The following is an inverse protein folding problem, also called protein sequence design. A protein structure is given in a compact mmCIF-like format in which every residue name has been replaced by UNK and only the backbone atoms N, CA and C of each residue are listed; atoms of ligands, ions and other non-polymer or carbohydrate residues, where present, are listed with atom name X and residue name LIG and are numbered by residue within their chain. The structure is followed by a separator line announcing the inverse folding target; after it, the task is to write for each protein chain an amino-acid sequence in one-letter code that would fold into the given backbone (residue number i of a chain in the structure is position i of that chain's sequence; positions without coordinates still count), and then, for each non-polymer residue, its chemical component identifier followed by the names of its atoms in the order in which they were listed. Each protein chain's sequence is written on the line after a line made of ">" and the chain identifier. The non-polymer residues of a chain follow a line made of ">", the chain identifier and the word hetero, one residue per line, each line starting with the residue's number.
data_IF_927926305677
#
_entry.id   IF_927926305677
#
_cell.length_a   1.000
_cell.length_b   1.000
_cell.length_c   1.000
_cell.angle_alpha   90.00
_cell.angle_beta   90.00
_cell.angle_gamma   90.00
#
_symmetry.space_group_name_H-M   'P 1'
#
loop_
_entity.id
_entity.type
_entity.pdbx_description
1 polymer ?
#
# COMPACT_ATOMS: atom_id res chain seq x y z
N UNK A 1 -24.77 44.84 -3.61
CA UNK A 1 -23.80 45.04 -5.57
C UNK A 1 -23.16 43.53 -5.86
N UNK A 2 -24.07 42.94 -6.58
CA UNK A 2 -24.48 41.56 -6.87
C UNK A 2 -22.88 40.94 -7.34
N UNK A 3 -22.36 39.91 -6.61
CA UNK A 3 -21.21 38.65 -6.93
C UNK A 3 -22.23 37.70 -7.74
N UNK A 4 -23.05 37.93 -9.07
CA UNK A 4 -23.42 36.88 -10.15
C UNK A 4 -21.84 36.35 -10.31
N UNK A 5 -21.91 35.38 -9.76
CA UNK A 5 -21.03 34.02 -10.19
C UNK A 5 -21.69 33.78 -11.57
N UNK A 6 -20.72 34.79 -12.56
CA UNK A 6 -20.63 33.81 -13.80
C UNK A 6 -20.98 32.32 -14.36
N UNK A 7 -21.94 31.50 -14.28
CA UNK A 7 -22.55 29.99 -13.90
C UNK A 7 -22.10 29.74 -15.69
N UNK A 8 -22.74 30.29 -16.76
CA UNK A 8 -22.59 30.18 -18.04
C UNK A 8 -20.95 29.79 -18.54
N UNK A 9 -19.63 29.87 -17.89
CA UNK A 9 -18.27 30.03 -18.43
C UNK A 9 -18.11 28.44 -17.71
N UNK A 10 -18.83 27.48 -17.00
CA UNK A 10 -18.70 26.18 -16.10
C UNK A 10 -19.59 25.37 -17.32
N UNK A 11 -20.39 25.77 -18.35
CA UNK A 11 -20.74 25.39 -19.43
C UNK A 11 -20.26 25.22 -20.60
N UNK A 12 -19.25 25.87 -20.98
CA UNK A 12 -18.41 26.14 -22.23
C UNK A 12 -17.29 25.49 -22.40
N UNK A 13 -16.96 24.44 -21.32
CA UNK A 13 -15.79 23.37 -21.34
C UNK A 13 -14.29 23.99 -21.15
N UNK A 14 -14.27 25.40 -20.36
CA UNK A 14 -12.81 25.70 -19.92
C UNK A 14 -12.26 25.81 -18.35
N UNK A 15 -12.84 24.55 -18.00
CA UNK A 15 -12.30 24.90 -16.25
C UNK A 15 -10.64 24.62 -16.27
N UNK A 16 -9.65 25.53 -15.98
CA UNK A 16 -8.87 24.96 -15.96
C UNK A 16 -8.27 24.69 -14.46
N UNK A 17 -8.30 22.97 -14.65
CA UNK A 17 -7.82 22.11 -13.33
C UNK A 17 -6.78 22.50 -13.18
N UNK A 18 -5.78 22.79 -12.17
CA UNK A 18 -4.32 23.11 -12.15
C UNK A 18 -3.49 21.89 -12.53
N UNK A 19 -2.87 21.96 -13.66
CA UNK A 19 -1.71 21.20 -14.38
C UNK A 19 -2.49 20.41 -15.23
N UNK A 20 -3.52 20.56 -15.91
CA UNK A 20 -3.81 20.09 -16.68
C UNK A 20 -3.54 20.61 -18.69
N UNK A 21 -3.26 19.68 -19.44
CA UNK A 21 -3.06 20.88 -20.77
C UNK A 21 -4.69 21.10 -21.27
N UNK A 22 -4.74 22.75 -21.64
CA UNK A 22 -6.03 23.42 -21.87
C UNK A 22 -6.62 22.77 -22.99
N UNK A 23 -6.51 21.52 -23.69
CA UNK A 23 -7.32 20.78 -25.19
C UNK A 23 -8.08 19.66 -24.76
N UNK A 24 -8.66 19.38 -23.52
CA UNK A 24 -9.24 18.10 -23.16
C UNK A 24 -10.90 18.64 -23.17
N UNK A 25 -11.46 18.09 -23.65
CA UNK A 25 -13.28 18.85 -23.67
C UNK A 25 -13.62 17.57 -22.70
N UNK A 26 -14.78 18.06 -21.78
CA UNK A 26 -15.56 17.58 -21.31
C UNK A 26 -16.74 16.67 -22.14
N UNK A 27 -16.87 15.61 -22.29
CA UNK A 27 -17.93 15.06 -22.97
C UNK A 27 -19.17 14.12 -22.38
N UNK A 28 -19.96 14.23 -22.58
CA UNK A 28 -21.20 13.68 -21.94
C UNK A 28 -21.34 11.99 -22.66
N UNK A 29 -21.13 11.02 -21.55
CA UNK A 29 -20.87 9.75 -22.48
C UNK A 29 -22.12 8.53 -21.62
N UNK A 30 -22.46 7.71 -22.42
CA UNK A 30 -23.54 7.10 -21.83
C UNK A 30 -22.58 6.03 -20.50
N UNK A 31 -23.80 5.96 -19.08
CA UNK A 31 -22.64 4.97 -18.53
C UNK A 31 -22.11 3.87 -18.81
N UNK A 32 -23.44 3.02 -19.73
CA UNK A 32 -23.53 1.73 -19.69
C UNK A 32 -22.21 1.14 -21.01
N UNK A 33 -21.82 2.39 -21.51
CA UNK A 33 -20.55 2.19 -22.38
C UNK A 33 -19.45 2.03 -21.60
N UNK A 34 -19.16 2.69 -20.46
CA UNK A 34 -17.95 2.46 -19.49
C UNK A 34 -17.50 1.36 -18.72
N UNK A 35 -16.69 0.62 -19.13
CA UNK A 35 -16.11 -0.38 -18.07
C UNK A 35 -15.05 -0.22 -17.36
N UNK A 36 -14.84 -1.17 -15.90
CA UNK A 36 -14.09 -0.22 -14.89
C UNK A 36 -12.76 -0.94 -15.44
N UNK A 37 -11.67 -0.16 -15.09
CA UNK A 37 -10.36 -0.78 -15.10
C UNK A 37 -9.70 -2.28 -14.70
N UNK A 38 -9.79 -3.34 -15.12
CA UNK A 38 -8.96 -4.67 -14.87
C UNK A 38 -8.11 -4.26 -13.91
N UNK A 39 -7.05 -3.30 -14.08
CA UNK A 39 -6.02 -3.10 -13.34
C UNK A 39 -6.35 -2.01 -11.94
N UNK A 40 -7.76 -1.91 -11.84
CA UNK A 40 -7.55 -0.97 -10.73
C UNK A 40 -7.43 -1.79 -8.86
N UNK A 41 -6.81 -1.47 -8.31
CA UNK A 41 -6.18 -2.06 -7.46
C UNK A 41 -7.86 -2.17 -6.49
N UNK A 42 -8.13 -1.67 -6.41
CA UNK A 42 -9.79 -1.53 -5.53
C UNK A 42 -11.29 -1.99 -6.06
N UNK A 43 -11.29 -3.12 -6.46
CA UNK A 43 -12.87 -3.07 -6.85
C UNK A 43 -14.26 -2.21 -5.36
N UNK A 44 -14.95 -1.23 -6.43
CA UNK A 44 -15.82 -0.33 -5.92
C UNK A 44 -16.85 -0.67 -6.18
N UNK A 45 -17.80 -1.18 -5.27
CA UNK A 45 -18.81 -1.63 -5.95
C UNK A 45 -20.10 -0.53 -4.35
N UNK A 46 -21.26 -0.94 -5.26
CA UNK A 46 -22.27 0.05 -3.94
C UNK A 46 -22.24 -0.51 -2.44
N UNK A 47 -22.39 -1.16 -2.12
CA UNK A 47 -21.77 -1.26 -0.32
C UNK A 47 -21.23 -0.76 0.04
N UNK A 48 -19.72 -0.43 -0.97
CA UNK A 48 -18.41 0.25 -0.72
C UNK A 48 -18.88 1.75 -0.69
N UNK A 49 -19.99 2.71 -0.80
CA UNK A 49 -19.80 3.77 -1.26
C UNK A 49 -20.47 4.47 0.45
N UNK A 50 -20.48 5.66 0.50
CA UNK A 50 -20.98 6.33 1.79
C UNK A 50 -22.46 6.75 0.84
N UNK A 51 -23.31 6.88 2.22
CA UNK A 51 -25.39 6.97 1.98
C UNK A 51 -24.80 8.51 1.84
N UNK A 52 -24.40 9.31 1.86
CA UNK A 52 -24.14 10.63 1.49
C UNK A 52 -23.37 11.10 0.24
N UNK A 53 -22.96 10.35 0.08
CA UNK A 53 -22.51 10.62 -1.32
C UNK A 53 -23.27 10.23 -2.47
N UNK A 54 -24.09 8.93 -2.06
CA UNK A 54 -24.81 8.46 -3.24
C UNK A 54 -25.86 9.52 -3.46
N UNK A 55 -26.59 10.15 -1.86
CA UNK A 55 -27.49 10.98 -1.87
C UNK A 55 -27.26 12.27 -2.94
N UNK A 56 -25.66 12.80 -2.58
CA UNK A 56 -25.05 14.15 -3.86
C UNK A 56 -25.63 13.46 -4.84
N UNK A 57 -25.09 12.32 -5.31
CA UNK A 57 -25.01 12.19 -6.69
C UNK A 57 -26.70 12.03 -7.32
N UNK A 58 -27.31 11.14 -7.20
CA UNK A 58 -28.47 11.25 -7.38
C UNK A 58 -29.20 12.70 -7.25
N UNK A 59 -29.09 13.60 -6.39
CA UNK A 59 -29.55 15.00 -6.53
C UNK A 59 -29.05 16.18 -7.13
N UNK A 60 -27.38 16.13 -7.48
CA UNK A 60 -26.79 17.10 -8.44
C UNK A 60 -25.76 15.90 -9.81
N UNK A 61 -26.21 15.13 -9.47
CA UNK A 61 -25.16 14.38 -10.76
C UNK A 61 -24.06 14.13 -10.20
N UNK A 62 -23.16 13.62 -11.45
CA UNK A 62 -21.42 13.87 -10.90
C UNK A 62 -21.23 15.56 -11.37
N UNK A 63 -20.59 16.03 -10.13
CA UNK A 63 -20.07 17.48 -10.99
C UNK A 63 -18.62 17.38 -11.39
N UNK A 64 -17.54 16.44 -10.84
CA UNK A 64 -16.23 16.62 -11.41
C UNK A 64 -16.58 15.48 -12.29
N UNK A 65 -16.44 15.58 -13.72
CA UNK A 65 -16.01 14.36 -14.79
C UNK A 65 -14.86 13.38 -14.07
N UNK A 66 -15.34 11.86 -14.59
CA UNK A 66 -14.40 11.09 -14.79
C UNK A 66 -13.52 11.18 -15.80
N UNK A 67 -12.49 10.24 -15.80
CA UNK A 67 -11.14 10.15 -16.66
C UNK A 67 -11.38 8.43 -17.82
N UNK A 68 -11.19 8.49 -18.83
CA UNK A 68 -11.82 7.23 -19.57
C UNK A 68 -10.50 7.18 -20.75
N UNK A 69 -10.41 6.30 -21.03
CA UNK A 69 -9.94 6.08 -22.66
C UNK A 69 -10.61 5.27 -23.21
N UNK A 70 -10.60 5.55 -24.72
CA UNK A 70 -11.51 4.46 -26.03
C UNK A 70 -10.48 3.21 -25.79
N UNK A 71 -11.76 2.35 -25.44
CA UNK A 71 -11.33 0.38 -25.39
C UNK A 71 -11.80 0.33 -27.01
N UNK A 72 -11.97 -1.08 -26.79
CA UNK A 72 -12.54 -2.25 -28.05
C UNK A 72 -13.57 -2.08 -28.09
N UNK A 73 -14.19 -2.13 -29.40
CA UNK A 73 -15.89 -1.86 -29.69
C UNK A 73 -16.46 -0.54 -29.61
N UNK A 74 -16.04 0.71 -29.39
CA UNK A 74 -16.90 1.78 -29.32
C UNK A 74 -16.93 2.12 -27.63
N UNK A 75 -16.36 0.98 -26.76
CA UNK A 75 -16.52 1.64 -25.25
C UNK A 75 -15.83 1.91 -24.78
N UNK A 76 -15.47 2.49 -23.21
CA UNK A 76 -14.85 3.69 -22.78
C UNK A 76 -13.73 2.43 -21.71
N UNK A 77 -13.22 2.55 -21.05
CA UNK A 77 -12.40 1.75 -20.15
C UNK A 77 -11.84 2.74 -19.31
N UNK A 78 -12.42 2.82 -18.22
CA UNK A 78 -12.10 3.86 -16.79
C UNK A 78 -10.62 3.49 -16.47
N UNK A 79 -10.22 5.25 -16.27
CA UNK A 79 -9.15 5.66 -15.64
C UNK A 79 -9.20 6.32 -14.39
N UNK A 80 -9.66 7.21 -14.01
CA UNK A 80 -10.46 7.64 -12.98
C UNK A 80 -11.47 8.02 -12.42
N UNK A 81 -11.95 7.93 -11.39
CA UNK A 81 -13.95 7.93 -10.56
C UNK A 81 -14.70 6.97 -11.15
N UNK A 82 -13.95 5.54 -10.42
CA UNK A 82 -14.50 4.62 -10.48
C UNK A 82 -15.79 4.66 -9.34
N UNK A 83 -15.57 5.15 -7.96
CA UNK A 83 -16.73 5.75 -7.36
C UNK A 83 -17.84 6.28 -8.11
N UNK A 84 -17.58 7.54 -8.33
CA UNK A 84 -18.37 8.28 -9.13
C UNK A 84 -19.23 7.78 -10.45
N UNK A 85 -18.72 6.32 -11.18
CA UNK A 85 -19.10 6.00 -11.96
C UNK A 85 -19.96 4.91 -11.21
N UNK A 86 -19.79 4.27 -10.34
CA UNK A 86 -20.50 3.58 -9.45
C UNK A 86 -21.50 4.02 -8.70
N UNK A 87 -21.96 5.39 -8.47
CA UNK A 87 -22.85 5.92 -7.72
C UNK A 87 -23.78 6.46 -8.50
N UNK A 88 -23.20 6.73 -9.68
CA UNK A 88 -24.15 6.74 -11.02
C UNK A 88 -24.98 5.66 -11.33
N UNK A 89 -24.39 4.35 -11.97
CA UNK A 89 -25.32 3.22 -11.89
C UNK A 89 -26.54 2.97 -10.57
N UNK A 90 -25.65 3.28 -10.22
CA UNK A 90 -26.72 3.13 -8.50
C UNK A 90 -27.54 4.05 -8.77
N UNK A 91 -27.76 5.54 -8.53
CA UNK A 91 -28.39 6.22 -9.28
C UNK A 91 -29.06 6.35 -10.44
N UNK A 92 -29.39 5.50 -11.36
CA UNK A 92 -29.79 4.90 -12.64
C UNK A 92 -29.18 6.71 -13.98
N UNK A 93 -28.51 7.06 -13.52
CA UNK A 93 -27.99 8.00 -14.28
C UNK A 93 -27.90 7.34 -15.57
N UNK A 94 -28.76 8.15 -17.24
CA UNK A 94 -27.86 7.67 -18.44
C UNK A 94 -26.67 8.18 -18.68
N UNK A 95 -26.31 9.06 -18.65
CA UNK A 95 -25.08 9.91 -18.92
C UNK A 95 -24.53 10.09 -17.70
N UNK A 96 -23.12 10.65 -18.03
CA UNK A 96 -22.22 10.96 -17.09
C UNK A 96 -20.77 11.61 -17.66
N UNK A 97 -20.40 12.92 -16.89
CA UNK A 97 -19.25 13.90 -17.60
C UNK A 97 -18.00 13.06 -17.46
N UNK A 98 -17.56 13.05 -18.58
CA UNK A 98 -16.18 12.05 -18.94
C UNK A 98 -14.99 13.13 -19.64
N UNK A 99 -13.76 12.78 -19.57
CA UNK A 99 -12.82 13.17 -20.33
C UNK A 99 -12.11 12.33 -20.83
N UNK A 100 -12.20 11.85 -21.88
CA UNK A 100 -11.60 11.07 -23.11
C UNK A 100 -10.37 11.17 -23.42
N UNK A 101 -8.89 10.54 -22.74
CA UNK A 101 -7.59 10.41 -22.79
C UNK A 101 -7.77 10.03 -24.21
N UNK A 102 -7.11 10.37 -25.09
CA UNK A 102 -7.42 10.07 -27.02
C UNK A 102 -6.29 9.43 -27.21
N UNK A 103 -4.84 9.82 -26.73
CA UNK A 103 -3.83 9.92 -26.78
C UNK A 103 -2.90 9.36 -25.28
N UNK A 104 -2.52 8.10 -25.11
CA UNK A 104 -1.40 7.97 -23.41
C UNK A 104 -0.36 7.18 -24.09
N UNK A 105 0.88 7.77 -23.52
CA UNK A 105 2.23 7.05 -23.69
C UNK A 105 2.44 5.52 -23.30
N UNK A 106 3.06 4.32 -24.08
CA UNK A 106 2.82 3.67 -23.00
C UNK A 106 3.93 4.02 -21.36
N UNK A 107 3.02 2.98 -20.83
CA UNK A 107 2.82 3.20 -19.59
C UNK A 107 1.97 4.36 -18.67
N UNK A 108 1.83 5.38 -19.35
CA UNK A 108 1.03 6.76 -18.95
C UNK A 108 -0.40 6.27 -18.30
N UNK A 109 -0.93 4.95 -19.00
CA UNK A 109 -2.02 4.76 -18.25
C UNK A 109 -2.23 3.89 -17.18
N UNK A 110 -1.16 3.10 -16.79
CA UNK A 110 -1.29 2.41 -15.42
C UNK A 110 -0.54 3.37 -14.72
N UNK A 111 0.33 4.66 -14.71
CA UNK A 111 1.02 5.45 -14.32
C UNK A 111 -0.26 6.30 -13.99
N UNK A 112 -1.69 6.60 -14.63
CA UNK A 112 -2.61 7.76 -14.44
C UNK A 112 -3.88 6.77 -13.77
N UNK A 113 -4.08 5.65 -13.97
CA UNK A 113 -4.78 4.64 -13.17
C UNK A 113 -4.28 4.57 -11.37
N UNK A 114 -2.99 4.59 -11.03
CA UNK A 114 -2.65 4.27 -9.84
C UNK A 114 -2.11 5.55 -9.32
N UNK A 115 -1.84 6.59 -9.82
CA UNK A 115 -1.75 7.89 -9.33
C UNK A 115 -3.20 8.12 -8.43
N UNK A 116 -4.25 8.19 -9.10
CA UNK A 116 -5.61 8.72 -8.85
C UNK A 116 -5.83 7.99 -7.27
N UNK A 117 -5.30 6.56 -6.99
CA UNK A 117 -5.97 5.56 -6.18
C UNK A 117 -4.86 5.73 -5.33
N UNK A 118 -3.92 6.07 -5.55
CA UNK A 118 -2.96 5.86 -4.57
C UNK A 118 -2.81 7.77 -3.73
N UNK A 119 -2.77 8.63 -4.47
CA UNK A 119 -3.25 9.93 -4.02
C UNK A 119 -4.50 9.66 -2.74
N UNK A 120 -5.19 9.30 -3.15
CA UNK A 120 -6.84 9.65 -2.36
C UNK A 120 -6.92 8.81 -1.44
N UNK A 121 -6.25 7.19 -1.43
CA UNK A 121 -6.89 6.18 -0.34
C UNK A 121 -5.33 5.20 0.13
N UNK A 122 -4.23 5.81 -0.47
CA UNK A 122 -3.17 5.04 0.02
C UNK A 122 -2.97 4.48 1.50
N UNK A 123 -3.55 5.01 2.46
CA UNK A 123 -3.44 4.69 4.22
C UNK A 123 -4.12 3.80 4.31
N UNK A 124 -5.42 3.65 3.53
CA UNK A 124 -6.32 2.97 3.89
C UNK A 124 -6.35 1.48 3.20
N UNK A 125 -5.07 1.43 2.27
CA UNK A 125 -5.32 0.35 1.30
C UNK A 125 -4.68 -1.05 2.02
N UNK A 126 -5.34 -2.10 1.71
CA UNK A 126 -4.93 -3.23 2.44
C UNK A 126 -3.09 -3.65 1.76
N UNK A 127 -2.60 -4.59 2.91
CA UNK A 127 -0.96 -4.11 2.03
C UNK A 127 -0.91 -4.53 0.78
N UNK A 128 -2.09 -5.58 0.46
CA UNK A 128 -1.91 -6.38 -1.15
C UNK A 128 -2.48 -5.12 -2.15
N UNK A 129 -3.03 -4.54 -1.81
CA UNK A 129 -3.53 -3.47 -2.61
C UNK A 129 -2.43 -2.55 -2.93
N UNK A 130 -1.49 -1.88 -1.92
CA UNK A 130 -0.95 -1.28 -2.04
C UNK A 130 0.44 -1.75 -3.12
N UNK A 131 0.95 -3.10 -2.70
CA UNK A 131 1.58 -3.99 -3.42
C UNK A 131 1.42 -3.80 -5.35
N UNK A 132 0.04 -3.89 -5.41
CA UNK A 132 -0.24 -3.87 -6.03
C UNK A 132 -0.61 -2.50 -7.27
N UNK A 133 -0.85 -1.37 -6.57
CA UNK A 133 -0.89 -0.44 -7.01
C UNK A 133 0.72 -0.05 -7.80
N UNK A 134 1.58 0.37 -6.35
CA UNK A 134 2.96 0.26 -6.41
C UNK A 134 3.75 -0.09 -7.59
N UNK A 135 2.93 -1.70 -7.58
CA UNK A 135 3.99 -2.05 -8.61
C UNK A 135 3.60 -2.30 -10.13
N UNK A 136 2.21 -2.05 -10.31
CA UNK A 136 1.99 -1.26 -11.77
C UNK A 136 2.28 -0.04 -11.90
N UNK A 137 2.14 1.13 -11.20
CA UNK A 137 2.87 2.06 -11.15
C UNK A 137 3.94 2.25 -11.32
N UNK A 138 4.61 1.39 -10.58
CA UNK A 138 6.31 1.32 -11.42
C UNK A 138 6.95 0.98 -12.46
N UNK A 139 6.36 0.01 -13.33
CA UNK A 139 6.19 -1.08 -14.53
C UNK A 139 5.61 -0.13 -15.55
N UNK A 140 4.59 0.94 -15.24
CA UNK A 140 4.60 1.92 -16.29
C UNK A 140 5.21 3.25 -16.18
N UNK A 141 6.07 3.53 -15.10
CA UNK A 141 7.01 4.45 -14.98
C UNK A 141 8.50 3.99 -15.81
N UNK A 142 8.93 2.79 -15.61
CA UNK A 142 9.58 1.75 -16.40
C UNK A 142 8.91 1.93 -18.03
N UNK A 143 8.11 1.50 -17.97
CA UNK A 143 7.69 1.95 -19.86
C UNK A 143 7.59 2.78 -20.41
N UNK A 144 7.25 4.23 -19.46
CA UNK A 144 7.36 5.29 -19.94
C UNK A 144 9.06 5.85 -20.61
N UNK A 145 9.32 5.45 -19.87
CA UNK A 145 11.42 5.50 -19.35
C UNK A 145 11.65 4.94 -20.25
N UNK A 146 11.60 3.64 -20.81
CA UNK A 146 11.74 2.96 -22.16
C UNK A 146 11.73 3.80 -23.52
N UNK A 147 10.13 3.86 -23.31
CA UNK A 147 9.80 4.77 -24.72
C UNK A 147 10.08 6.27 -24.97
N UNK A 148 10.00 6.89 -23.34
CA UNK A 148 11.30 8.12 -23.82
C UNK A 148 13.18 8.27 -24.43
N UNK A 149 13.23 6.70 -23.98
CA UNK A 149 14.96 6.52 -24.73
C UNK A 149 14.98 6.18 -25.92
N UNK A 150 13.79 5.36 -26.68
CA UNK A 150 13.57 5.07 -28.24
C UNK A 150 13.25 6.22 -28.75
N UNK A 151 12.75 7.23 -28.41
CA UNK A 151 12.47 8.23 -29.22
C UNK A 151 12.98 9.87 -28.99
N UNK A 152 13.95 10.15 -27.87
CA UNK A 152 14.60 10.84 -27.70
C UNK A 152 13.88 11.80 -26.89
N UNK A 153 12.87 11.95 -26.72
CA UNK A 153 12.08 12.30 -25.27
C UNK A 153 12.00 12.39 -24.24
N UNK A 154 13.60 12.56 -23.84
CA UNK A 154 13.90 12.63 -22.99
C UNK A 154 13.09 14.33 -21.88
N UNK A 155 12.97 15.51 -22.77
CA UNK A 155 12.19 16.55 -22.46
C UNK A 155 10.91 16.30 -21.52
N UNK A 156 9.72 14.83 -21.83
CA UNK A 156 8.91 14.86 -21.98
C UNK A 156 8.56 14.80 -20.45
N UNK A 157 7.18 15.19 -19.73
CA UNK A 157 7.18 15.64 -18.33
C UNK A 157 5.49 14.51 -18.12
N UNK A 158 5.54 14.12 -16.51
CA UNK A 158 4.56 13.47 -16.12
C UNK A 158 4.22 13.99 -14.69
N UNK A 159 2.95 13.93 -14.45
CA UNK A 159 2.74 14.85 -13.28
C UNK A 159 2.02 13.19 -12.73
N UNK A 160 3.15 12.99 -11.03
CA UNK A 160 2.75 12.22 -10.20
C UNK A 160 2.94 12.40 -8.93
N UNK A 161 1.64 12.06 -8.31
CA UNK A 161 1.38 12.59 -6.84
C UNK A 161 1.53 14.18 -7.05
N UNK A 162 0.72 15.32 -7.72
CA UNK A 162 1.10 16.29 -7.86
C UNK A 162 2.06 16.98 -7.96
N UNK A 163 3.33 16.40 -8.47
CA UNK A 163 4.27 17.18 -8.97
C UNK A 163 4.33 16.87 -10.57
N UNK A 164 5.29 17.69 -11.26
CA UNK A 164 5.88 17.26 -11.84
C UNK A 164 7.09 16.57 -11.80
N UNK A 165 7.31 15.42 -13.20
CA UNK A 165 8.63 14.89 -12.97
C UNK A 165 8.99 14.78 -14.44
N UNK A 166 10.22 15.18 -14.87
CA UNK A 166 10.58 15.11 -16.56
C UNK A 166 11.20 13.64 -16.27
N UNK A 167 11.23 13.11 -17.20
CA UNK A 167 11.23 11.66 -18.25
C UNK A 167 12.91 11.01 -17.41
N UNK A 168 13.78 11.84 -17.68
CA UNK A 168 15.02 11.84 -17.37
C UNK A 168 15.50 11.77 -16.02
N UNK A 169 14.67 12.44 -14.92
CA UNK A 169 14.44 11.95 -13.61
C UNK A 169 13.82 10.39 -13.39
N UNK A 170 13.16 9.87 -14.22
CA UNK A 170 12.48 8.11 -13.98
C UNK A 170 13.67 7.33 -14.06
N UNK A 171 14.74 7.69 -14.03
CA UNK A 171 16.13 6.43 -13.79
C UNK A 171 15.93 6.14 -12.61
N UNK A 172 15.64 6.60 -11.32
CA UNK A 172 15.06 6.22 -10.20
C UNK A 172 13.42 6.22 -10.25
N UNK A 173 13.06 5.27 -10.52
CA UNK A 173 11.49 5.08 -10.28
C UNK A 173 10.76 5.08 -8.92
N UNK A 174 11.44 4.20 -8.20
CA UNK A 174 11.43 4.04 -7.02
C UNK A 174 11.44 5.32 -6.24
N UNK A 175 12.56 5.91 -6.10
CA UNK A 175 12.52 7.78 -5.42
C UNK A 175 11.90 8.45 -6.09
N UNK A 176 11.33 8.42 -7.50
CA UNK A 176 10.21 9.47 -7.83
C UNK A 176 8.72 8.81 -7.24
N UNK A 177 8.19 7.39 -7.21
CA UNK A 177 6.88 7.17 -6.10
C UNK A 177 7.13 7.52 -4.88
N UNK A 178 8.39 7.12 -3.93
CA UNK A 178 8.71 7.69 -3.03
C UNK A 178 8.33 9.03 -2.70
N UNK A 179 8.95 9.95 -3.40
CA UNK A 179 9.25 11.53 -3.63
C UNK A 179 7.58 12.06 -3.56
N UNK A 180 6.96 11.21 -4.81
CA UNK A 180 5.21 11.77 -4.98
C UNK A 180 4.24 11.52 -3.60
N UNK A 181 4.61 10.51 -3.42
CA UNK A 181 3.15 9.76 -2.05
C UNK A 181 4.04 10.22 -0.71
N UNK A 182 5.47 10.92 -0.28
CA UNK A 182 6.04 10.64 1.12
C UNK A 182 6.63 9.54 1.45
N UNK A 183 6.70 8.13 0.53
CA UNK A 183 6.97 7.58 1.46
C UNK A 183 8.43 6.98 1.34
N UNK A 184 9.13 6.38 1.92
CA UNK A 184 10.35 6.26 2.01
C UNK A 184 11.05 5.32 0.51
N UNK A 185 12.18 5.29 0.02
CA UNK A 185 12.28 4.46 -1.03
C UNK A 185 12.38 2.56 -0.44
N UNK A 186 12.77 2.81 0.65
CA UNK A 186 12.97 1.16 1.69
C UNK A 186 11.48 0.67 1.53
N UNK A 187 10.25 1.38 1.81
CA UNK A 187 8.96 1.06 1.86
C UNK A 187 8.66 0.37 0.50
N UNK A 188 9.08 1.21 -0.64
CA UNK A 188 8.09 1.21 -1.98
C UNK A 188 9.10 -0.12 -2.46
N UNK A 189 10.36 -0.32 -2.06
CA UNK A 189 11.34 -1.36 -2.55
C UNK A 189 10.27 -2.73 -1.18
N UNK A 190 9.96 -2.43 -0.72
CA UNK A 190 9.43 -3.63 0.42
C UNK A 190 8.26 -4.14 -0.53
N UNK A 191 7.42 -3.09 -1.01
CA UNK A 191 6.10 -3.40 -1.58
C UNK A 191 6.48 -3.99 -3.01
N UNK A 192 7.53 -3.28 -3.78
CA UNK A 192 7.95 -4.25 -5.09
C UNK A 192 7.89 -5.86 -4.67
N UNK A 193 8.93 -6.03 -3.84
CA UNK A 193 9.06 -7.77 -3.44
C UNK A 193 7.78 -8.05 -3.40
N UNK A 194 6.99 -7.84 -2.58
CA UNK A 194 5.89 -8.32 -2.13
C UNK A 194 5.38 -9.14 -3.79
N UNK A 195 5.00 -8.62 -4.64
CA UNK A 195 4.94 -9.17 -6.03
C UNK A 195 4.93 -10.66 -6.18
N UNK A 196 6.10 -11.31 -5.67
CA UNK A 196 6.53 -12.44 -5.54
C UNK A 196 6.20 -13.49 -4.43
N UNK A 197 5.49 -12.44 -3.67
CA UNK A 197 4.62 -13.46 -2.49
C UNK A 197 3.49 -14.30 -3.36
N UNK A 198 3.35 -15.63 -2.53
CA UNK A 198 2.52 -16.61 -3.08
C UNK A 198 0.78 -15.86 -2.33
N UNK A 199 -0.63 -16.32 -2.88
CA UNK A 199 -1.80 -15.59 -2.76
C UNK A 199 -2.07 -16.08 -0.92
N UNK A 200 -1.53 -16.88 -0.39
CA UNK A 200 -1.34 -17.98 0.93
C UNK A 200 -1.21 -17.04 1.73
N UNK A 201 -0.27 -16.30 1.80
CA UNK A 201 0.80 -15.28 2.35
C UNK A 201 0.63 -14.35 2.38
N UNK A 202 -0.10 -13.49 1.18
CA UNK A 202 -1.11 -12.05 1.21
C UNK A 202 -2.26 -12.02 1.81
N UNK A 203 -2.86 -13.38 1.78
CA UNK A 203 -3.96 -13.19 2.46
C UNK A 203 -3.71 -13.13 4.38
N UNK A 204 -2.64 -14.00 4.69
CA UNK A 204 -2.03 -13.53 5.85
C UNK A 204 -1.30 -12.50 6.40
N UNK A 205 -0.90 -11.37 5.38
CA UNK A 205 -0.46 -10.02 5.24
C UNK A 205 -1.33 -9.15 5.61
N UNK A 206 -2.62 -9.38 4.61
CA UNK A 206 -3.71 -8.50 4.74
C UNK A 206 -4.70 -8.28 5.92
N UNK A 207 -4.82 -9.66 6.86
CA UNK A 207 -5.00 -10.06 8.24
C UNK A 207 -4.61 -9.47 9.02
N UNK A 208 -3.30 -9.12 9.15
CA UNK A 208 -2.01 -8.54 9.79
C UNK A 208 -1.07 -9.42 10.49
N UNK A 209 -1.42 -10.78 10.27
CA UNK A 209 -1.18 -12.12 10.82
C UNK A 209 0.70 -12.36 10.48
N UNK A 210 1.11 -11.86 9.81
CA UNK A 210 2.24 -11.87 9.14
C UNK A 210 3.17 -9.66 8.81
N UNK A 211 4.29 -9.67 9.26
CA UNK A 211 4.72 -8.58 9.24
C UNK A 211 5.57 -8.18 7.66
N UNK A 212 5.18 -6.78 7.19
CA UNK A 212 5.41 -6.51 5.83
C UNK A 212 6.80 -6.97 5.28
N UNK A 213 7.98 -6.41 6.11
CA UNK A 213 8.87 -7.26 6.48
C UNK A 213 9.37 -8.27 6.37
N UNK A 214 8.96 -9.06 6.80
CA UNK A 214 8.97 -10.87 6.93
C UNK A 214 8.32 -11.34 5.81
N UNK A 215 7.17 -10.93 5.34
CA UNK A 215 6.75 -11.37 3.60
C UNK A 215 7.74 -10.64 2.97
N UNK A 216 7.96 -10.15 2.70
CA UNK A 216 9.11 -9.13 1.79
C UNK A 216 10.01 -10.21 1.54
N UNK A 217 10.74 -10.77 3.13
CA UNK A 217 11.72 -12.02 2.96
C UNK A 217 11.16 -13.26 2.64
N UNK A 218 10.39 -13.43 3.10
CA UNK A 218 9.30 -14.47 2.56
C UNK A 218 9.02 -14.88 0.93
N UNK A 219 8.84 -13.68 0.54
CA UNK A 219 8.85 -13.51 -1.05
C UNK A 219 10.12 -13.14 -2.05
N UNK A 220 11.61 -13.31 -1.26
CA UNK A 220 12.49 -13.67 -2.05
C UNK A 220 12.53 -14.99 -1.88
N UNK A 221 11.89 -16.05 -1.79
CA UNK A 221 12.29 -17.38 -1.63
C UNK A 221 11.51 -18.10 -2.86
N UNK A 222 11.45 -19.22 -3.49
CA UNK A 222 10.92 -19.94 -4.54
C UNK A 222 9.31 -20.42 -4.08
N UNK A 223 8.08 -20.48 -5.00
CA UNK A 223 7.02 -20.22 -5.03
C UNK A 223 6.84 -22.22 -4.08
N UNK A 224 7.53 -23.04 -4.36
CA UNK A 224 7.61 -24.00 -3.68
C UNK A 224 7.77 -24.18 -2.51
N UNK A 225 8.66 -23.53 -2.16
CA UNK A 225 9.44 -23.15 -0.35
C UNK A 225 8.34 -22.19 0.37
N UNK A 226 7.56 -21.07 -0.30
CA UNK A 226 6.67 -20.22 -0.11
C UNK A 226 5.28 -21.26 0.73
N UNK A 227 5.09 -22.34 -0.23
CA UNK A 227 3.73 -23.07 0.12
C UNK A 227 4.18 -24.23 0.91
N UNK A 228 5.45 -24.70 0.92
CA UNK A 228 5.59 -25.17 2.11
C UNK A 228 5.79 -24.78 3.63
N UNK A 229 6.66 -23.67 3.56
CA UNK A 229 6.54 -22.81 4.54
C UNK A 229 5.55 -22.57 5.38
N UNK A 230 4.21 -21.95 4.11
CA UNK A 230 2.72 -21.50 5.02
C UNK A 230 2.46 -22.66 5.32
N UNK A 231 2.11 -23.96 4.76
CA UNK A 231 1.26 -25.18 5.20
C UNK A 231 2.43 -25.70 6.63
N UNK A 232 3.39 -25.65 6.64
CA UNK A 232 4.19 -25.61 8.20
C UNK A 232 3.45 -24.57 9.30
N UNK A 233 3.57 -23.37 9.18
CA UNK A 233 3.13 -22.43 9.69
C UNK A 233 1.09 -22.07 10.08
N UNK A 234 0.78 -22.77 9.07
CA UNK A 234 -0.77 -23.02 9.24
C UNK A 234 -1.23 -24.17 9.88
N UNK A 235 -0.73 -25.30 9.88
CA UNK A 235 -1.16 -26.37 10.62
C UNK A 235 -0.64 -26.36 12.05
N UNK A 236 0.28 -25.19 12.62
CA UNK A 236 0.48 -25.12 13.53
C UNK A 236 -0.08 -23.83 14.21
N UNK A 237 -0.48 -23.17 13.41
CA UNK A 237 -1.17 -21.79 13.89
C UNK A 237 0.34 -20.54 14.31
N UNK A 238 1.55 -21.03 14.28
CA UNK A 238 2.42 -19.86 14.68
C UNK A 238 2.49 -18.69 13.80
N UNK A 239 2.79 -17.64 14.74
CA UNK A 239 3.41 -16.47 14.17
C UNK A 239 4.53 -16.26 13.30
N UNK A 240 5.08 -16.24 12.66
CA UNK A 240 6.15 -15.99 11.80
C UNK A 240 6.74 -14.44 12.31
N UNK A 241 8.10 -14.57 12.68
CA UNK A 241 8.89 -13.21 13.16
C UNK A 241 9.94 -13.00 11.73
N UNK A 242 10.12 -11.53 11.85
CA UNK A 242 11.05 -11.19 10.88
C UNK A 242 12.45 -12.16 10.61
N UNK A 243 12.48 -12.28 11.57
CA UNK A 243 13.63 -13.09 12.50
C UNK A 243 14.58 -15.02 11.87
N UNK A 244 12.94 -15.00 12.00
CA UNK A 244 12.55 -16.88 11.44
C UNK A 244 12.53 -16.77 10.27
N UNK A 245 12.02 -15.81 9.59
CA UNK A 245 11.83 -15.62 8.10
C UNK A 245 13.27 -15.18 7.02
N UNK A 246 13.71 -14.99 7.86
CA UNK A 246 15.37 -14.56 7.42
C UNK A 246 16.55 -15.89 7.96
N UNK A 247 16.24 -16.62 9.30
CA UNK A 247 16.61 -17.98 9.25
C UNK A 247 16.27 -18.93 8.11
N UNK A 248 15.04 -19.16 7.93
CA UNK A 248 14.16 -19.48 6.40
C UNK A 248 15.52 -19.15 5.76
N UNK A 249 15.14 -18.39 5.27
CA UNK A 249 15.83 -17.37 3.79
C UNK A 249 17.56 -18.21 3.97
N UNK A 250 18.05 -17.99 5.00
CA UNK A 250 19.56 -18.42 5.16
C UNK A 250 19.81 -19.68 5.19
N UNK A 251 18.91 -20.77 5.53
CA UNK A 251 18.80 -22.03 5.57
C UNK A 251 18.71 -22.62 4.12
N UNK A 252 18.05 -22.10 3.55
CA UNK A 252 17.75 -22.26 1.62
C UNK A 252 18.77 -22.02 0.37
N UNK A 253 19.27 -20.46 1.16
CA UNK A 253 20.47 -20.20 0.41
C UNK A 253 21.62 -21.31 0.42
N UNK A 254 21.64 -22.23 1.98
CA UNK A 254 22.89 -22.79 2.38
C UNK A 254 22.66 -24.13 1.37
N UNK A 255 21.98 -24.08 0.83
CA UNK A 255 21.21 -25.71 0.24
C UNK A 255 20.26 -26.88 1.26
N UNK A 256 20.59 -25.90 2.12
CA UNK A 256 19.06 -27.09 3.18
C UNK A 256 18.00 -27.00 2.90
N UNK A 257 17.56 -28.44 3.28
CA UNK A 257 16.13 -28.62 3.38
C UNK A 257 15.19 -28.14 4.53
N UNK A 258 13.93 -27.45 4.09
CA UNK A 258 12.90 -26.88 4.86
C UNK A 258 12.69 -28.06 5.83
N UNK A 259 12.76 -29.07 5.85
CA UNK A 259 12.47 -30.56 6.86
C UNK A 259 13.54 -31.02 6.41
N UNK A 260 14.03 -31.42 8.05
CA UNK A 260 13.45 -31.16 9.56
C UNK A 260 14.02 -29.91 10.30
N UNK A 261 14.81 -29.01 9.37
CA UNK A 261 15.49 -28.00 10.03
C UNK A 261 14.88 -27.05 10.43
N UNK A 262 13.36 -26.40 9.74
CA UNK A 262 12.32 -25.75 10.34
C UNK A 262 11.85 -25.78 11.51
N UNK A 263 12.04 -27.20 12.19
CA UNK A 263 11.25 -27.78 13.63
C UNK A 263 11.96 -27.08 14.71
N UNK A 264 13.29 -27.04 13.94
CA UNK A 264 14.72 -26.57 15.20
C UNK A 264 14.31 -24.95 15.19
N UNK A 265 14.15 -24.30 14.18
CA UNK A 265 14.31 -22.82 14.12
C UNK A 265 12.49 -22.53 14.72
N UNK A 266 12.00 -23.27 14.74
CA UNK A 266 10.54 -22.64 15.60
C UNK A 266 10.61 -23.19 16.79
N UNK A 267 11.50 -23.88 17.25
CA UNK A 267 11.15 -24.68 18.73
C UNK A 267 12.24 -23.96 19.64
N UNK A 268 13.20 -23.43 18.80
CA UNK A 268 14.43 -22.63 19.24
C UNK A 268 13.93 -21.57 19.79
N UNK A 269 12.75 -20.95 19.59
CA UNK A 269 12.18 -19.84 19.84
C UNK A 269 11.37 -19.81 20.91
N UNK A 270 11.00 -20.83 20.90
CA UNK A 270 10.44 -21.14 22.87
C UNK A 270 11.74 -21.08 23.83
N UNK A 271 12.07 -19.99 23.54
CA UNK A 271 13.48 -19.26 24.34
C UNK A 271 12.42 -19.40 25.65
N UNK A 272 13.20 -19.89 26.61
CA UNK A 272 12.94 -20.17 27.98
C UNK A 272 12.81 -19.14 28.79
N UNK A 273 11.82 -18.43 28.91
CA UNK A 273 11.68 -17.16 29.78
C UNK A 273 12.93 -16.35 30.68
N UNK A 274 13.94 -17.32 30.14
CA UNK A 274 15.54 -16.67 31.17
C UNK A 274 16.41 -16.01 29.94
N UNK A 275 15.61 -15.60 29.16
CA UNK A 275 16.70 -14.74 27.79
C UNK A 275 15.48 -13.38 27.75
N UNK A 276 14.38 -12.89 28.39
CA UNK A 276 13.57 -11.98 27.63
C UNK A 276 14.24 -11.11 29.49
N UNK A 277 15.10 -10.40 28.87
CA UNK A 277 15.59 -8.84 29.59
C UNK A 277 14.39 -8.24 29.63
N UNK A 278 13.21 -8.04 29.69
CA UNK A 278 12.39 -7.42 29.66
C UNK A 278 12.78 -5.82 31.14
N UNK A 279 13.08 -5.04 30.60
CA UNK A 279 13.54 -3.85 31.65
C UNK A 279 12.15 -3.78 31.71
N UNK A 280 12.06 -4.38 32.91
CA UNK A 280 10.89 -4.11 34.06
C UNK A 280 11.32 -2.28 34.99
N UNK A 281 10.56 -1.46 34.06
CA UNK A 281 10.76 0.12 34.72
C UNK A 281 9.96 0.05 36.13
N UNK A 282 10.95 0.20 37.37
CA UNK A 282 10.18 0.66 38.31
C UNK A 282 9.36 1.90 38.14
N UNK A 283 8.11 1.71 38.90
CA UNK A 283 7.10 2.69 39.11
C UNK A 283 7.55 3.85 39.78
N UNK A 284 7.30 4.86 39.22
CA UNK A 284 8.39 6.15 39.57
C UNK A 284 8.02 6.40 41.32
N UNK A 285 6.83 6.05 41.78
CA UNK A 285 6.15 6.12 43.22
C UNK A 285 7.28 5.55 43.88
N UNK A 286 7.83 4.46 43.52
CA UNK A 286 8.59 3.53 44.09
C UNK A 286 10.49 4.15 44.00
N UNK A 287 10.69 4.82 43.08
CA UNK A 287 11.82 5.29 43.04
C UNK A 287 12.08 6.27 43.65
N UNK A 288 10.81 7.21 43.66
CA UNK A 288 11.06 8.22 44.60
C UNK A 288 10.83 7.96 46.20
N UNK A 289 10.75 6.79 46.59
CA UNK A 289 10.45 6.55 48.11
C UNK A 289 11.76 6.05 48.13
N UNK A 290 12.31 4.98 47.74
CA UNK A 290 13.07 4.23 48.11
C UNK A 290 14.50 3.95 47.72
N UNK A 291 14.26 5.13 46.47
CA UNK A 291 15.81 4.85 45.68
C UNK A 291 16.21 6.37 45.50
N UNK A 292 15.40 7.57 45.65
CA UNK A 292 15.72 8.68 45.26
C UNK A 292 17.28 8.99 45.10
N UNK A 293 18.31 9.02 46.49
CA UNK A 293 19.51 8.96 46.39
C UNK A 293 20.57 7.97 45.85
N UNK A 294 20.04 6.99 45.32
CA UNK A 294 21.02 5.62 45.24
C UNK A 294 21.34 5.91 43.40
N UNK A 295 22.89 5.01 43.17
CA UNK A 295 23.47 4.80 41.63
C UNK A 295 22.24 3.45 41.31
N UNK A 296 22.30 3.30 39.98
CA UNK A 296 21.65 1.85 39.19
C UNK A 296 22.17 0.85 39.97
N UNK A 297 23.99 1.33 40.01
CA UNK A 297 24.53 -0.19 40.58
C UNK A 297 23.89 -1.07 42.02
N UNK A 298 23.71 0.49 43.27
CA UNK A 298 22.82 0.07 43.88
C UNK A 298 21.81 -0.61 44.09
N UNK A 299 20.80 0.33 43.48
CA UNK A 299 19.56 -0.50 43.19
C UNK A 299 19.51 -1.88 42.67
N UNK A 300 20.15 -2.49 41.73
CA UNK A 300 20.39 -3.70 40.96
C UNK A 300 20.99 -4.63 42.17
N UNK A 301 21.93 -4.21 43.24
CA UNK A 301 22.38 -5.02 44.64
C UNK A 301 21.30 -5.36 45.68
N UNK A 302 20.04 -3.98 45.75
CA UNK A 302 18.95 -3.82 46.50
C UNK A 302 18.08 -5.08 46.08
N UNK A 303 17.45 -4.79 44.80
CA UNK A 303 16.95 -5.65 44.18
C UNK A 303 17.17 -7.13 43.78
N UNK A 304 18.94 -7.32 43.58
CA UNK A 304 18.96 -9.13 43.87
C UNK A 304 18.89 -9.12 45.09
N UNK A 305 19.60 -9.12 46.68
CA UNK A 305 19.34 -9.37 47.69
C UNK A 305 17.82 -9.19 48.23
N UNK A 306 16.79 -8.66 47.49
CA UNK A 306 15.55 -8.51 47.56
C UNK A 306 14.51 -9.74 47.27
N UNK A 307 15.05 -9.83 46.11
CA UNK A 307 14.39 -11.38 45.29
C UNK A 307 15.69 -12.69 45.68
N UNK A 308 16.11 -12.62 46.13
CA UNK A 308 16.96 -13.56 47.01
C UNK A 308 16.57 -13.78 48.12
N UNK A 309 16.02 -13.09 49.26
CA UNK A 309 15.65 -13.41 50.18
C UNK A 309 14.03 -13.70 50.06
N UNK A 310 13.01 -13.13 48.98
CA UNK A 310 11.83 -13.35 49.00
C UNK A 310 11.75 -15.14 48.39
N UNK A 311 12.45 -15.47 47.22
CA UNK A 311 12.60 -16.83 46.72
C UNK A 311 13.09 -17.86 47.98
N UNK A 312 13.85 -17.17 48.55
CA UNK A 312 14.61 -18.19 49.71
C UNK A 312 13.44 -18.57 50.01
N UNK A 313 12.20 -17.93 50.91
CA UNK A 313 11.50 -17.41 52.03
C UNK A 313 10.10 -18.47 51.60
N UNK A 314 9.87 -18.42 50.11
CA UNK A 314 8.71 -19.17 48.99
C UNK A 314 9.67 -20.51 48.93
N UNK A 315 10.04 -21.95 49.71
CA UNK A 315 9.81 -22.91 49.36
C UNK A 315 8.56 -23.27 49.81
N UNK A 316 7.26 -23.76 49.44
CA UNK A 316 7.03 -25.06 50.34
C UNK A 316 7.25 -26.14 50.40
N UNK A 317 7.33 -26.41 51.90
CA UNK A 317 7.80 -27.64 51.88
C UNK A 317 7.45 -28.98 51.42
#
# INVERSE_FOLDING_TARGET
>A
MENQRNFGALLEGNIPMNGMPTKERVELLPVDLIDPHPLNPRIVTPESLDEAFLESVERNGVLQPVFVKLGEGGRYQMLAGHRRLCASKVAKHTHIRAIVKRKLLPGEESVFLMDTNIQDNFKDMLPSQKCRALCVQYDGLREMRCYAQLNDEEEGEIELGGKVIKFHHLEKSRRAIASAYGLCEADVQMYLKLRSLCESWMKLLDQKKVSCSAAATIASLSVTVQQELYQYVAARKIKITNAQAEAVRKLIEGGGSLQPEVEKLFESDARPVSNMRKKYRLPKAWFDSYFKDMTGAQIDTILENALKLYFASDKPA
#
